data_IF_046282265318
#
_entry.id   IF_046282265318
#
_cell.length_a   1.000
_cell.length_b   1.000
_cell.length_c   1.000
_cell.angle_alpha   90.00
_cell.angle_beta   90.00
_cell.angle_gamma   90.00
#
_symmetry.space_group_name_H-M   'P 1'
#
loop_
_entity.id
_entity.type
_entity.pdbx_description
1 polymer ?
#
# COMPACT_ATOMS: atom_id res chain seq x y z
N UNK A 1 -10.66 -20.67 -14.21
CA UNK A 1 -9.59 -20.44 -13.23
C UNK A 1 -9.04 -18.96 -14.14
N UNK A 2 -9.04 -17.90 -13.52
CA UNK A 2 -8.37 -16.67 -14.23
C UNK A 2 -7.04 -16.56 -13.84
N UNK A 3 -5.95 -16.78 -14.45
CA UNK A 3 -4.56 -16.89 -14.27
C UNK A 3 -4.55 -15.12 -13.73
N UNK A 4 -3.85 -15.00 -12.91
CA UNK A 4 -3.68 -13.51 -12.88
C UNK A 4 -2.49 -13.42 -13.04
N UNK A 5 -1.80 -11.58 -13.28
CA UNK A 5 -0.49 -11.58 -13.96
C UNK A 5 0.04 -10.81 -13.22
N UNK A 6 1.04 -10.16 -12.58
CA UNK A 6 1.63 -9.11 -11.67
C UNK A 6 2.98 -8.83 -12.57
N UNK A 7 3.68 -7.20 -12.50
CA UNK A 7 4.67 -7.22 -12.82
C UNK A 7 5.25 -6.62 -11.79
N UNK A 8 6.15 -7.10 -11.29
CA UNK A 8 7.11 -6.80 -9.84
C UNK A 8 8.38 -5.79 -10.48
N UNK A 9 8.29 -4.50 -9.61
CA UNK A 9 9.84 -4.02 -10.05
C UNK A 9 10.92 -4.73 -9.42
N UNK A 10 11.47 -5.31 -10.04
CA UNK A 10 12.39 -6.37 -9.35
C UNK A 10 13.74 -5.52 -9.04
N UNK A 11 14.17 -4.27 -9.71
CA UNK A 11 14.99 -3.32 -9.03
C UNK A 11 14.48 -2.51 -7.89
N UNK A 12 13.57 -2.45 -7.23
CA UNK A 12 12.64 -1.26 -6.45
C UNK A 12 13.07 -1.85 -4.87
N UNK A 13 13.79 -0.96 -3.87
CA UNK A 13 13.58 -1.32 -2.89
C UNK A 13 15.10 -1.04 -1.97
N UNK A 14 15.49 -1.09 -0.69
CA UNK A 14 16.59 -1.23 -0.42
C UNK A 14 17.48 -2.64 -0.58
N UNK A 15 16.83 -3.55 -0.55
CA UNK A 15 17.79 -5.10 -0.40
C UNK A 15 17.18 -5.15 -2.06
N UNK A 16 16.84 -4.90 -2.90
CA UNK A 16 16.80 -5.44 -4.33
C UNK A 16 17.92 -5.60 -5.08
N UNK A 17 17.79 -6.48 -5.74
CA UNK A 17 16.99 -7.46 -6.92
C UNK A 17 16.95 -8.88 -5.56
N UNK A 18 17.77 -8.81 -4.30
CA UNK A 18 17.26 -10.13 -3.66
C UNK A 18 15.99 -10.38 -3.10
N UNK A 19 15.48 -9.39 -2.37
CA UNK A 19 14.66 -9.48 -1.64
C UNK A 19 13.32 -9.39 -2.52
N UNK A 20 13.25 -8.47 -3.72
CA UNK A 20 12.18 -9.03 -4.62
C UNK A 20 11.94 -10.32 -5.37
N UNK A 21 13.41 -10.83 -5.95
CA UNK A 21 13.21 -12.17 -6.29
C UNK A 21 12.61 -12.87 -5.60
N UNK A 22 13.06 -13.08 -4.02
CA UNK A 22 12.76 -14.46 -3.18
C UNK A 22 11.19 -14.04 -2.80
N UNK A 23 10.60 -12.65 -2.70
CA UNK A 23 9.76 -12.44 -2.31
C UNK A 23 8.56 -12.81 -3.60
N UNK A 24 8.83 -12.97 -4.82
CA UNK A 24 8.02 -13.40 -6.03
C UNK A 24 7.97 -14.68 -6.11
N UNK A 25 9.19 -15.00 -5.86
CA UNK A 25 9.02 -16.93 -5.40
C UNK A 25 8.48 -17.37 -4.84
N UNK A 26 7.93 -16.96 -3.32
CA UNK A 26 7.61 -17.21 -1.82
C UNK A 26 5.86 -17.02 -2.64
N UNK A 27 5.71 -16.28 -3.04
CA UNK A 27 4.38 -16.09 -4.14
C UNK A 27 4.05 -16.42 -5.08
N UNK A 28 4.79 -17.38 -5.72
CA UNK A 28 4.55 -18.01 -6.55
C UNK A 28 4.24 -19.33 -6.29
N UNK A 29 5.22 -19.73 -5.38
CA UNK A 29 4.80 -21.02 -4.63
C UNK A 29 3.52 -21.33 -3.55
N UNK A 30 3.32 -20.27 -2.87
CA UNK A 30 1.86 -19.95 -2.36
C UNK A 30 1.17 -20.10 -3.31
N UNK A 31 0.76 -19.28 -4.10
CA UNK A 31 -0.36 -19.29 -5.49
C UNK A 31 -0.42 -19.81 -6.47
N UNK A 32 -0.87 -21.07 -6.50
CA UNK A 32 -0.94 -21.62 -8.16
C UNK A 32 -1.48 -21.12 -9.51
N UNK A 33 -2.01 -20.06 -9.06
CA UNK A 33 -2.94 -19.48 -10.37
C UNK A 33 -2.19 -17.79 -10.03
N UNK A 34 -1.04 -18.14 -9.90
CA UNK A 34 -0.27 -16.71 -9.67
C UNK A 34 0.76 -16.86 -11.48
N UNK A 35 0.92 -15.37 -12.26
CA UNK A 35 2.20 -14.88 -12.60
C UNK A 35 3.07 -14.53 -12.52
N UNK A 36 3.96 -14.26 -12.52
CA UNK A 36 4.85 -13.31 -11.74
C UNK A 36 6.15 -12.84 -13.18
N UNK A 37 5.97 -11.21 -13.52
CA UNK A 37 6.83 -10.85 -14.48
C UNK A 37 8.09 -10.09 -13.48
N UNK A 38 8.99 -10.64 -13.60
CA UNK A 38 10.49 -9.92 -12.88
C UNK A 38 10.73 -8.57 -13.84
N UNK A 39 10.67 -7.52 -13.45
CA UNK A 39 10.82 -6.05 -14.73
C UNK A 39 12.18 -5.77 -13.69
N UNK A 40 13.24 -6.11 -14.45
CA UNK A 40 14.78 -5.50 -13.97
C UNK A 40 15.95 -5.98 -14.61
N UNK A 41 16.76 -5.59 -14.48
CA UNK A 41 18.50 -5.52 -14.99
C UNK A 41 18.28 -7.24 -15.01
N UNK A 42 18.26 -8.37 -15.61
CA UNK A 42 18.14 -9.63 -15.83
C UNK A 42 19.97 -10.29 -14.97
N UNK A 43 20.60 -9.37 -15.43
CA UNK A 43 21.99 -9.96 -15.01
C UNK A 43 22.34 -9.71 -13.33
N UNK A 44 21.42 -8.78 -12.58
CA UNK A 44 21.55 -8.22 -11.76
C UNK A 44 20.48 -9.53 -10.49
N UNK A 45 19.35 -10.08 -11.54
CA UNK A 45 18.67 -10.56 -10.98
C UNK A 45 18.98 -12.39 -10.91
N UNK A 46 19.65 -12.66 -11.79
CA UNK A 46 20.44 -14.00 -12.26
C UNK A 46 20.67 -15.21 -11.11
N UNK A 47 21.64 -14.22 -10.06
CA UNK A 47 22.14 -15.02 -8.84
C UNK A 47 20.88 -15.72 -8.19
N UNK A 48 19.44 -14.66 -7.66
CA UNK A 48 18.86 -15.26 -7.12
C UNK A 48 17.68 -16.48 -7.58
N UNK A 49 17.60 -16.90 -8.66
CA UNK A 49 16.98 -17.57 -9.80
C UNK A 49 17.37 -18.87 -9.73
N UNK A 50 18.24 -19.33 -8.78
CA UNK A 50 18.87 -20.87 -8.64
C UNK A 50 17.73 -22.08 -8.31
N UNK A 51 16.97 -21.43 -7.67
CA UNK A 51 16.20 -23.03 -7.08
C UNK A 51 14.60 -22.22 -7.51
N UNK A 52 14.37 -22.50 -8.82
CA UNK A 52 13.09 -22.12 -9.38
C UNK A 52 12.25 -22.59 -10.27
N UNK A 53 12.85 -24.03 -10.72
CA UNK A 53 12.65 -24.94 -11.61
C UNK A 53 10.86 -25.31 -11.27
N UNK A 54 10.25 -25.44 -10.44
CA UNK A 54 8.98 -25.69 -9.76
C UNK A 54 7.89 -24.63 -10.13
N UNK A 55 8.23 -23.20 -10.62
CA UNK A 55 7.74 -22.28 -11.12
C UNK A 55 8.05 -21.47 -12.02
N UNK A 56 8.77 -22.05 -13.06
CA UNK A 56 9.61 -21.76 -14.12
C UNK A 56 8.63 -20.80 -15.14
N UNK A 57 7.27 -21.90 -15.15
CA UNK A 57 6.58 -21.46 -16.31
C UNK A 57 5.69 -20.34 -15.92
N UNK A 58 5.19 -19.87 -15.00
CA UNK A 58 5.17 -18.85 -14.21
C UNK A 58 5.60 -17.78 -13.71
N UNK A 59 7.16 -17.80 -13.69
CA UNK A 59 7.91 -16.84 -13.50
C UNK A 59 9.12 -16.55 -14.87
N UNK A 60 8.07 -15.48 -15.10
CA UNK A 60 8.87 -14.17 -15.99
C UNK A 60 10.00 -13.07 -16.23
N UNK A 61 10.60 -12.85 -17.32
CA UNK A 61 11.68 -11.73 -16.83
C UNK A 61 11.31 -10.97 -17.42
N UNK A 62 11.19 -9.78 -17.74
CA UNK A 62 11.56 -8.46 -18.25
C UNK A 62 12.67 -7.82 -18.55
N UNK A 63 13.95 -7.41 -19.19
CA UNK A 63 14.99 -6.35 -19.03
C UNK A 63 14.46 -5.12 -19.45
N UNK A 64 14.90 -4.70 -18.16
CA UNK A 64 14.75 -3.00 -18.00
C UNK A 64 15.85 -2.19 -17.73
N UNK A 65 16.81 -1.80 -18.58
CA UNK A 65 17.61 -1.48 -17.86
C UNK A 65 17.90 0.08 -17.30
N UNK A 66 16.52 0.59 -17.34
CA UNK A 66 16.51 2.24 -16.84
C UNK A 66 16.12 1.81 -15.24
N UNK A 67 17.11 2.55 -14.33
CA UNK A 67 16.83 2.21 -12.85
C UNK A 67 16.27 3.86 -12.53
N UNK A 68 14.94 3.75 -11.60
CA UNK A 68 14.57 5.18 -10.84
C UNK A 68 15.03 4.73 -9.63
N UNK A 69 16.00 5.56 -9.17
CA UNK A 69 16.25 5.44 -7.52
C UNK A 69 15.22 6.56 -6.61
N UNK A 70 15.68 6.42 -5.57
CA UNK A 70 15.37 7.66 -4.67
C UNK A 70 15.70 9.17 -4.83
N UNK A 71 16.82 9.42 -5.35
CA UNK A 71 16.90 10.43 -5.78
C UNK A 71 16.68 10.84 -7.05
N UNK A 72 16.06 10.60 -8.01
CA UNK A 72 15.97 11.18 -9.03
C UNK A 72 14.10 11.53 -9.04
N UNK A 73 13.84 13.05 -9.48
CA UNK A 73 13.05 13.62 -9.67
C UNK A 73 11.92 12.60 -10.32
N UNK A 74 10.18 12.56 -9.38
CA UNK A 74 9.97 11.34 -10.01
C UNK A 74 9.05 11.78 -11.65
N UNK A 75 8.74 12.63 -11.38
CA UNK A 75 8.11 13.14 -13.09
C UNK A 75 9.08 13.38 -13.95
N UNK A 76 10.19 13.81 -13.82
CA UNK A 76 11.23 13.58 -15.19
C UNK A 76 11.93 12.23 -14.99
N UNK A 77 11.94 11.66 -14.18
CA UNK A 77 12.11 9.91 -14.41
C UNK A 77 11.58 9.46 -15.02
N UNK A 78 10.07 9.46 -14.76
CA UNK A 78 8.91 8.63 -15.31
C UNK A 78 8.99 9.07 -17.07
N UNK A 79 9.11 10.52 -17.23
CA UNK A 79 9.21 10.80 -18.62
C UNK A 79 10.68 10.24 -19.43
N UNK A 80 11.53 10.29 -18.86
CA UNK A 80 13.05 10.16 -19.67
C UNK A 80 13.49 8.63 -19.39
N UNK A 81 12.91 8.24 -18.31
CA UNK A 81 13.91 6.66 -18.51
C UNK A 81 12.63 5.80 -18.83
N UNK A 82 12.54 5.52 -20.44
CA UNK A 82 11.39 4.99 -20.51
C UNK A 82 11.31 3.63 -20.23
N UNK A 83 12.60 3.17 -20.44
CA UNK A 83 12.64 1.42 -20.35
C UNK A 83 12.95 0.83 -18.83
N UNK A 84 12.49 1.88 -17.92
CA UNK A 84 12.14 1.29 -16.77
C UNK A 84 11.37 0.41 -16.19
N UNK A 85 11.53 -0.14 -14.85
CA UNK A 85 10.55 -1.02 -14.62
C UNK A 85 8.73 -0.55 -14.10
N UNK A 86 9.44 0.60 -13.59
CA UNK A 86 8.03 1.29 -13.55
C UNK A 86 6.69 1.81 -14.65
N UNK A 87 7.71 2.69 -15.80
CA UNK A 87 7.21 2.65 -16.48
C UNK A 87 6.81 1.78 -18.20
N UNK A 88 7.71 0.81 -17.83
CA UNK A 88 7.26 -0.58 -18.86
C UNK A 88 5.87 -1.35 -18.27
N UNK A 89 6.22 -1.44 -16.65
CA UNK A 89 4.98 -2.05 -15.98
C UNK A 89 3.44 -1.52 -16.22
N UNK A 90 3.71 -0.33 -16.05
CA UNK A 90 2.51 0.62 -15.84
C UNK A 90 1.68 0.50 -17.16
N UNK A 91 2.30 0.47 -18.24
CA UNK A 91 1.69 0.61 -19.97
C UNK A 91 1.58 -0.97 -20.47
N UNK A 92 2.48 -2.36 -19.81
CA UNK A 92 1.43 -3.42 -19.27
C UNK A 92 0.33 -3.52 -18.53
N UNK A 93 0.14 -3.03 -17.93
CA UNK A 93 -1.09 -3.03 -16.84
C UNK A 93 -1.89 -2.34 -17.85
N UNK A 94 -1.82 -0.99 -18.35
CA UNK A 94 -3.02 0.03 -19.26
C UNK A 94 -3.40 -0.81 -20.42
N UNK A 95 -2.14 -1.53 -21.18
CA UNK A 95 -2.61 -2.47 -22.22
C UNK A 95 -3.25 -3.98 -22.19
N UNK A 96 -3.81 -3.83 -21.05
CA UNK A 96 -3.94 -5.34 -20.50
C UNK A 96 -3.16 -6.94 -20.91
N UNK A 97 -1.78 -6.50 -20.96
CA UNK A 97 -0.38 -7.57 -20.78
C UNK A 97 -0.54 -7.95 -19.20
N UNK A 98 -0.91 -7.46 -18.11
CA UNK A 98 -0.78 -8.14 -16.73
C UNK A 98 -2.12 -7.21 -16.51
N UNK A 99 -2.23 -8.01 -15.12
CA UNK A 99 -3.61 -7.45 -14.45
C UNK A 99 -2.88 -6.60 -13.15
N UNK A 100 -2.09 -6.66 -12.74
CA UNK A 100 -1.59 -5.21 -11.94
C UNK A 100 0.12 -5.20 -11.53
N UNK A 101 0.91 -3.94 -11.26
CA UNK A 101 2.19 -3.57 -11.07
C UNK A 101 2.36 -3.49 -9.33
N UNK A 102 3.49 -3.92 -9.17
CA UNK A 102 4.14 -4.16 -7.68
C UNK A 102 5.54 -3.40 -7.29
N UNK A 103 5.44 -2.47 -6.42
CA UNK A 103 6.96 -1.77 -6.82
C UNK A 103 7.63 -1.35 -4.74
N UNK A 104 8.18 -1.71 -4.71
CA UNK A 104 9.53 -1.11 -3.51
C UNK A 104 10.06 -0.27 -3.75
N UNK A 105 10.40 0.26 -4.61
CA UNK A 105 11.08 2.05 -5.32
C UNK A 105 10.73 3.09 -4.87
N UNK A 106 10.99 3.95 -5.58
CA UNK A 106 10.30 5.44 -5.43
C UNK A 106 8.67 5.64 -5.29
N UNK A 107 8.19 5.88 -3.93
CA UNK A 107 7.03 6.46 -4.03
C UNK A 107 6.38 7.40 -5.14
N UNK A 108 7.09 8.30 -5.39
CA UNK A 108 6.71 9.41 -6.13
C UNK A 108 6.64 9.08 -7.38
N UNK A 109 7.73 8.28 -7.83
CA UNK A 109 7.93 7.65 -9.56
C UNK A 109 6.89 6.62 -9.36
N UNK A 110 6.24 5.73 -8.21
CA UNK A 110 5.24 5.06 -8.64
C UNK A 110 3.80 6.21 -8.71
N UNK A 111 3.66 7.10 -8.21
CA UNK A 111 2.82 7.81 -8.32
C UNK A 111 2.64 8.26 -9.47
N UNK A 112 3.97 8.76 -10.23
CA UNK A 112 3.95 9.28 -11.88
C UNK A 112 3.73 8.88 -12.76
N UNK A 113 4.00 7.21 -12.15
CA UNK A 113 3.75 6.43 -13.41
C UNK A 113 2.23 6.06 -13.84
N UNK A 114 1.74 5.98 -12.56
CA UNK A 114 0.31 5.77 -12.53
C UNK A 114 -0.36 7.04 -13.09
N UNK A 115 0.13 7.29 -12.61
CA UNK A 115 -0.76 9.26 -13.12
C UNK A 115 -0.52 9.12 -14.88
N UNK A 116 0.67 8.90 -15.17
CA UNK A 116 1.04 9.62 -16.63
C UNK A 116 1.33 8.10 -17.35
N UNK A 117 1.40 6.91 -16.92
CA UNK A 117 1.43 5.99 -17.86
C UNK A 117 0.51 5.10 -17.73
N UNK A 118 -0.17 4.85 -16.62
CA UNK A 118 -1.26 3.68 -16.53
C UNK A 118 -2.80 4.73 -16.94
N UNK A 119 -2.96 5.96 -16.25
CA UNK A 119 -3.82 6.63 -15.96
C UNK A 119 -4.88 6.60 -14.95
N UNK A 120 -5.57 8.11 -14.66
CA UNK A 120 -6.63 7.84 -13.70
C UNK A 120 -8.03 7.07 -13.93
N UNK A 121 -8.51 6.55 -12.99
CA UNK A 121 -10.14 6.65 -13.03
C UNK A 121 -10.99 7.85 -13.58
N UNK A 122 -11.70 7.77 -14.74
CA UNK A 122 -12.57 8.78 -15.20
C UNK A 122 -13.01 9.33 -14.10
N UNK A 123 -13.07 10.45 -13.79
CA UNK A 123 -14.19 11.00 -12.27
C UNK A 123 -13.35 11.51 -11.06
N UNK A 124 -12.13 10.95 -10.99
CA UNK A 124 -10.71 11.18 -10.45
C UNK A 124 -9.72 12.05 -10.63
N UNK A 125 -9.60 13.14 -10.08
CA UNK A 125 -8.75 13.88 -9.93
C UNK A 125 -7.58 13.61 -9.61
N UNK A 126 -7.32 12.94 -8.14
CA UNK A 126 -5.99 12.29 -7.78
C UNK A 126 -5.89 10.85 -7.19
N UNK A 127 -5.30 10.16 -7.62
CA UNK A 127 -4.82 8.91 -6.93
C UNK A 127 -4.47 9.24 -5.35
N UNK A 128 -4.61 8.13 -4.75
CA UNK A 128 -3.91 8.55 -3.33
C UNK A 128 -3.82 7.18 -3.21
N UNK A 129 -2.71 6.72 -2.00
CA UNK A 129 -1.87 5.82 -1.39
C UNK A 129 -3.09 5.45 0.24
N UNK A 130 -3.17 4.07 0.14
CA UNK A 130 -4.56 3.41 1.15
C UNK A 130 -3.97 2.27 1.81
N UNK A 131 -2.89 2.54 2.68
CA UNK A 131 -2.55 1.83 3.38
C UNK A 131 -3.46 1.00 4.33
N UNK A 132 -3.63 -0.25 4.74
CA UNK A 132 -4.52 -0.60 5.62
C UNK A 132 -3.31 -0.86 6.97
N UNK A 133 -4.21 -0.52 8.45
CA UNK A 133 -3.35 0.05 9.29
C UNK A 133 -4.25 -0.53 10.67
N UNK A 134 -3.58 -1.56 11.15
CA UNK A 134 -4.17 -2.11 12.54
C UNK A 134 -4.93 -1.25 13.71
N UNK A 135 -6.04 -1.42 14.03
CA UNK A 135 -7.14 -0.65 15.11
C UNK A 135 -7.29 -1.68 16.53
N UNK A 136 -5.96 -3.04 16.70
CA UNK A 136 -6.25 -3.75 17.68
C UNK A 136 -7.83 -4.96 17.40
N UNK A 137 -8.98 -4.06 16.58
CA UNK A 137 -9.86 -4.79 16.73
C UNK A 137 -9.90 -5.82 14.92
N UNK A 138 -8.98 -5.29 14.39
CA UNK A 138 -8.62 -5.45 12.66
C UNK A 138 -8.21 -4.33 11.99
N UNK A 139 -8.30 -3.87 10.86
CA UNK A 139 -7.43 -2.69 10.32
C UNK A 139 -9.05 -1.95 9.58
N UNK A 140 -8.36 -0.16 9.58
CA UNK A 140 -9.03 0.63 8.69
C UNK A 140 -8.02 1.20 7.69
N UNK A 141 -8.45 1.70 6.64
CA UNK A 141 -7.74 2.28 5.56
C UNK A 141 -7.56 3.50 5.60
N UNK A 142 -6.23 3.89 5.59
CA UNK A 142 -5.86 5.45 6.23
C UNK A 142 -5.36 6.11 4.82
N UNK A 143 -5.92 6.98 4.15
CA UNK A 143 -6.05 7.36 2.98
C UNK A 143 -6.18 9.15 2.87
N UNK A 144 -4.97 10.00 2.29
CA UNK A 144 -4.08 9.45 1.37
C UNK A 144 -2.98 9.87 2.43
N UNK A 145 -1.97 8.90 1.99
CA UNK A 145 -0.69 8.43 2.93
C UNK A 145 0.36 8.68 1.77
N UNK A 146 0.85 9.93 1.95
CA UNK A 146 1.82 11.14 1.17
C UNK A 146 2.09 10.75 -0.28
N UNK A 147 0.55 10.94 -1.11
CA UNK A 147 0.39 11.13 -2.82
C UNK A 147 0.70 12.35 -3.11
N UNK A 148 -0.58 13.20 -2.13
CA UNK A 148 -1.10 14.77 -2.51
C UNK A 148 -0.61 15.11 -1.67
N UNK A 149 0.19 15.95 -1.18
CA UNK A 149 0.56 16.65 -0.19
C UNK A 149 -0.04 17.92 0.15
N UNK A 150 -0.04 18.51 -0.95
CA UNK A 150 -1.09 19.62 -1.04
C UNK A 150 -2.54 19.19 -2.00
N UNK A 151 -3.32 19.15 -0.80
CA UNK A 151 -4.70 18.70 -1.81
C UNK A 151 -5.90 19.77 -1.48
N UNK A 152 -6.76 19.92 -2.42
CA UNK A 152 -7.75 20.43 -2.86
C UNK A 152 -8.88 20.41 -1.98
N UNK A 153 -10.08 20.81 -1.29
CA UNK A 153 -10.85 20.27 -0.76
C UNK A 153 -11.99 19.09 -1.29
N UNK A 154 -11.81 18.83 -2.76
CA UNK A 154 -12.70 18.11 -3.46
C UNK A 154 -12.16 17.16 -3.74
N UNK A 155 -10.59 16.94 -3.36
CA UNK A 155 -10.19 15.87 -3.37
C UNK A 155 -10.65 14.90 -2.22
N UNK A 156 -10.77 15.27 -0.69
CA UNK A 156 -11.26 14.36 0.13
C UNK A 156 -12.16 13.48 -0.07
N UNK A 157 -13.39 14.32 -0.73
CA UNK A 157 -14.70 13.02 -0.47
C UNK A 157 -14.34 12.03 -1.92
N UNK A 158 -13.27 11.81 -2.78
CA UNK A 158 -12.55 11.08 -3.55
C UNK A 158 -11.83 9.89 -3.35
N UNK A 159 -11.13 10.90 -2.35
CA UNK A 159 -10.36 9.80 -1.00
C UNK A 159 -11.06 8.85 -0.41
N UNK A 160 -12.49 9.46 0.52
CA UNK A 160 -13.95 8.49 1.05
C UNK A 160 -14.00 7.60 -0.28
N UNK A 161 -14.46 7.73 -1.27
CA UNK A 161 -15.12 7.06 -2.29
C UNK A 161 -14.02 5.68 -2.51
N UNK A 162 -13.25 6.10 -2.47
CA UNK A 162 -11.94 5.20 -2.90
C UNK A 162 -11.49 4.18 -1.51
N UNK A 163 -11.53 4.68 -0.85
CA UNK A 163 -10.88 3.79 0.29
C UNK A 163 -12.46 3.03 1.26
N UNK A 164 -13.57 3.54 0.79
CA UNK A 164 -15.13 2.71 1.09
C UNK A 164 -14.93 1.76 0.35
N UNK A 165 -14.35 2.12 -0.99
CA UNK A 165 -14.58 0.99 -2.05
C UNK A 165 -14.14 -0.31 -2.00
N UNK A 166 -12.17 0.16 -1.62
CA UNK A 166 -11.88 -0.83 -1.15
C UNK A 166 -11.85 -1.76 0.26
N UNK A 167 -12.93 -1.31 0.91
CA UNK A 167 -12.90 -1.80 2.08
C UNK A 167 -13.93 -2.55 1.89
N UNK A 168 -14.92 -2.39 1.36
CA UNK A 168 -15.92 -3.07 0.45
C UNK A 168 -15.57 -4.20 0.15
N UNK A 169 -14.89 -3.93 -0.89
CA UNK A 169 -14.73 -5.15 -2.04
C UNK A 169 -13.22 -6.30 -1.19
N UNK A 170 -12.13 -5.43 -0.56
CA UNK A 170 -11.13 -6.48 -0.11
C UNK A 170 -11.05 -6.74 1.70
N UNK A 171 -11.73 -6.10 2.15
CA UNK A 171 -12.84 -6.62 3.75
C UNK A 171 -13.93 -6.75 3.77
N UNK A 172 -14.53 -6.86 2.95
CA UNK A 172 -16.14 -7.69 3.08
C UNK A 172 -16.79 -6.71 3.95
N UNK A 173 -16.99 -5.40 3.74
CA UNK A 173 -17.73 -4.67 4.68
C UNK A 173 -18.74 -4.21 3.98
N UNK A 174 -20.00 -3.82 4.70
CA UNK A 174 -21.07 -3.79 3.83
C UNK A 174 -21.21 -2.14 3.83
N UNK A 175 -20.82 -1.51 5.27
CA UNK A 175 -21.08 -0.14 5.34
C UNK A 175 -19.85 0.61 6.10
N UNK A 176 -18.72 0.44 5.53
CA UNK A 176 -17.82 1.17 6.04
C UNK A 176 -18.10 2.36 6.29
N UNK A 177 -17.43 3.09 7.73
CA UNK A 177 -17.57 4.32 8.85
C UNK A 177 -16.57 5.11 7.86
N UNK A 178 -16.71 6.39 7.04
CA UNK A 178 -15.69 7.13 6.82
C UNK A 178 -15.38 8.47 7.53
N UNK A 179 -14.26 8.52 8.26
CA UNK A 179 -14.28 9.74 9.38
C UNK A 179 -13.48 10.70 8.44
N UNK A 180 -12.54 11.87 8.89
CA UNK A 180 -12.45 13.06 8.26
C UNK A 180 -11.34 13.72 9.23
N UNK A 181 -10.09 12.91 9.46
CA UNK A 181 -9.13 13.47 10.24
C UNK A 181 -8.64 15.35 11.12
N UNK A 182 -9.18 15.19 11.88
CA UNK A 182 -9.08 16.63 12.57
C UNK A 182 -8.43 16.96 13.86
N UNK A 183 -8.48 18.04 14.44
CA UNK A 183 -7.98 18.55 15.63
C UNK A 183 -9.23 18.62 16.58
N UNK A 184 -10.45 18.52 16.21
CA UNK A 184 -11.60 18.06 16.92
C UNK A 184 -12.71 17.74 16.24
N UNK A 185 -13.85 17.43 17.18
CA UNK A 185 -15.24 16.14 16.93
C UNK A 185 -16.02 17.84 15.95
N UNK A 186 -16.15 18.80 16.45
CA UNK A 186 -16.84 19.59 15.89
C UNK A 186 -17.05 20.29 14.09
N UNK A 187 -17.82 20.40 13.52
CA UNK A 187 -17.63 20.62 11.87
C UNK A 187 -16.77 21.65 11.82
N UNK A 188 -16.95 22.69 12.77
CA UNK A 188 -16.42 24.30 12.13
C UNK A 188 -14.66 24.08 12.65
N UNK A 189 -14.31 22.74 13.33
CA UNK A 189 -12.71 22.92 13.91
C UNK A 189 -12.03 22.96 12.39
N UNK A 190 -10.75 22.75 12.68
CA UNK A 190 -9.79 22.06 11.80
C UNK A 190 -8.79 23.47 10.97
N UNK A 191 -8.14 23.13 10.18
CA UNK A 191 -7.71 24.05 8.91
C UNK A 191 -8.97 24.59 7.61
N UNK A 192 -7.96 25.95 6.87
CA UNK A 192 -8.98 25.81 6.01
C UNK A 192 -9.60 25.03 4.59
N UNK A 193 -8.66 23.85 4.81
CA UNK A 193 -8.85 22.40 3.91
C UNK A 193 -9.98 21.92 4.73
N UNK A 194 -9.93 21.47 5.64
CA UNK A 194 -10.78 20.59 6.50
C UNK A 194 -12.18 21.24 6.76
N UNK A 195 -12.54 22.40 7.10
CA UNK A 195 -13.83 23.05 6.83
C UNK A 195 -14.27 23.08 5.51
N UNK A 196 -13.50 23.37 4.45
CA UNK A 196 -14.40 23.32 3.38
C UNK A 196 -14.46 21.84 2.50
N UNK A 197 -13.83 20.82 3.12
CA UNK A 197 -13.86 19.07 2.64
C UNK A 197 -15.01 19.05 3.25
N UNK A 198 -15.18 19.09 4.56
CA UNK A 198 -16.35 18.54 5.38
C UNK A 198 -18.27 18.80 4.56
N UNK A 199 -18.45 19.90 4.45
CA UNK A 199 -20.06 19.33 3.42
C UNK A 199 -19.77 19.35 2.31
N UNK A 200 -18.28 18.83 1.99
CA UNK A 200 -18.49 17.59 0.70
C UNK A 200 -18.44 16.57 1.13
N UNK A 201 -17.76 16.06 2.21
CA UNK A 201 -17.55 14.51 2.73
C UNK A 201 -19.27 14.49 2.62
N UNK A 202 -19.87 15.30 3.68
CA UNK A 202 -21.47 14.91 4.05
C UNK A 202 -22.54 14.55 2.81
N UNK A 203 -22.23 14.98 1.52
CA UNK A 203 -23.04 14.73 0.61
C UNK A 203 -22.62 13.75 0.14
N UNK A 204 -21.38 13.18 0.38
CA UNK A 204 -20.65 11.91 -1.18
C UNK A 204 -21.27 10.76 -0.53
N UNK A 205 -21.51 9.66 -1.42
CA UNK A 205 -22.11 8.77 -1.48
C UNK A 205 -21.49 7.73 -0.73
N UNK A 206 -20.99 7.48 0.35
CA UNK A 206 -20.90 6.95 2.05
C UNK A 206 -21.06 7.05 3.19
N UNK A 207 -20.97 6.44 4.19
CA UNK A 207 -21.30 6.58 5.65
C UNK A 207 -20.24 7.46 6.19
N UNK A 208 -20.42 8.91 6.23
CA UNK A 208 -19.86 9.85 6.81
C UNK A 208 -20.01 10.00 8.11
N UNK A 209 -19.29 9.74 9.04
CA UNK A 209 -18.99 9.58 10.60
C UNK A 209 -18.49 10.97 11.31
N UNK A 210 -18.07 11.80 10.47
CA UNK A 210 -17.39 13.60 10.63
C UNK A 210 -16.06 13.43 10.92
N UNK A 211 -15.97 14.22 12.11
CA UNK A 211 -14.51 14.57 12.19
C UNK A 211 -13.81 13.19 12.96
N UNK A 212 -12.53 13.00 13.08
CA UNK A 212 -11.82 12.04 13.78
C UNK A 212 -10.28 12.83 14.13
N UNK A 213 -10.47 12.22 15.85
CA UNK A 213 -9.48 13.20 16.30
C UNK A 213 -8.22 11.87 16.34
N UNK A 214 -6.97 12.68 16.51
CA UNK A 214 -5.90 11.69 15.94
C UNK A 214 -5.56 10.46 17.36
N UNK A 215 -6.44 10.99 18.06
CA UNK A 215 -6.54 9.98 19.64
C UNK A 215 -7.51 8.69 19.38
N UNK A 216 -8.42 9.25 18.43
CA UNK A 216 -9.73 7.90 17.98
C UNK A 216 -9.35 7.12 16.97
N UNK A 217 -8.18 7.58 16.06
CA UNK A 217 -7.69 6.91 14.55
C UNK A 217 -7.73 5.20 14.92
N UNK A 218 -7.04 5.00 16.03
CA UNK A 218 -6.74 3.36 16.11
C UNK A 218 -8.08 2.87 17.16
N UNK A 219 -8.99 3.81 17.51
CA UNK A 219 -9.98 3.43 18.50
C UNK A 219 -11.75 2.54 18.12
N UNK A 220 -11.21 2.21 16.66
CA UNK A 220 -12.42 1.46 15.78
C UNK A 220 -13.61 2.13 16.05
N UNK A 221 -13.90 3.69 15.56
CA UNK A 221 -15.02 4.28 15.31
C UNK A 221 -14.83 4.41 13.83
N UNK A 222 -13.52 4.62 13.00
CA UNK A 222 -14.07 4.65 11.63
C UNK A 222 -13.37 3.25 10.98
N UNK A 223 -13.82 2.74 9.46
CA UNK A 223 -13.30 1.82 8.80
C UNK A 223 -12.09 2.60 7.82
N UNK A 224 -12.51 3.56 7.11
CA UNK A 224 -11.83 4.77 6.69
C UNK A 224 -11.69 5.99 7.18
N UNK A 225 -10.30 6.08 7.62
CA UNK A 225 -9.96 7.50 7.40
C UNK A 225 -9.30 8.30 7.00
N UNK A 226 -10.15 9.50 6.13
CA UNK A 226 -9.29 10.30 4.92
C UNK A 226 -8.60 11.86 5.37
N UNK A 227 -7.74 12.21 4.89
CA UNK A 227 -6.98 13.10 5.15
C UNK A 227 -6.21 13.89 4.46
N UNK A 228 -5.60 14.43 4.24
CA UNK A 228 -4.57 14.75 2.86
C UNK A 228 -3.02 14.17 2.96
N UNK A 229 -2.01 14.14 1.89
CA UNK A 229 -1.00 12.91 1.96
C UNK A 229 -0.27 13.82 2.76
N UNK A 230 -0.12 15.30 3.55
CA UNK A 230 1.30 15.29 4.42
C UNK A 230 1.02 14.72 6.36
N UNK A 231 -0.91 15.22 5.89
CA UNK A 231 -1.14 14.42 7.78
C UNK A 231 -0.96 12.63 7.70
N UNK A 232 -1.68 12.31 6.70
CA UNK A 232 -1.76 10.65 6.29
C UNK A 232 0.43 10.34 6.38
N UNK A 233 1.15 10.48 5.90
CA UNK A 233 2.18 10.09 5.92
C UNK A 233 2.55 10.55 7.17
N UNK A 234 2.35 11.85 7.84
CA UNK A 234 3.17 12.37 9.65
C UNK A 234 2.56 10.68 10.07
N UNK A 235 0.79 10.51 10.17
CA UNK A 235 0.09 9.32 11.00
C UNK A 235 0.92 8.15 11.02
N UNK A 236 0.77 7.66 9.43
CA UNK A 236 1.84 6.84 9.46
C UNK A 236 3.10 6.06 9.99
N UNK A 237 4.13 7.11 10.01
CA UNK A 237 5.47 7.17 9.93
C UNK A 237 5.17 7.31 11.77
N UNK A 238 4.53 8.27 12.60
CA UNK A 238 4.42 8.18 13.55
C UNK A 238 3.77 7.51 14.53
N UNK A 239 2.91 6.82 14.18
CA UNK A 239 2.78 4.98 14.49
C UNK A 239 3.76 3.53 14.37
N UNK A 240 4.12 3.80 13.07
CA UNK A 240 5.20 2.66 12.77
C UNK A 240 6.12 3.05 13.80
N UNK A 241 6.48 4.56 14.27
CA UNK A 241 8.08 4.88 15.24
C UNK A 241 7.36 4.69 16.65
N UNK A 242 6.11 4.82 16.91
CA UNK A 242 5.66 4.54 18.26
C UNK A 242 5.54 2.97 18.43
N UNK A 243 4.78 1.93 17.23
CA UNK A 243 5.12 0.85 17.96
C UNK A 243 6.55 0.39 17.75
N UNK A 244 7.81 0.76 17.31
CA UNK A 244 8.69 0.41 17.32
C UNK A 244 9.46 0.58 18.22
N UNK A 245 8.88 1.86 18.86
CA UNK A 245 9.69 2.29 20.16
C UNK A 245 9.20 1.63 21.35
N UNK A 246 7.75 1.52 21.62
CA UNK A 246 7.02 0.29 22.45
C UNK A 246 7.81 -0.87 22.70
N UNK A 247 7.81 -1.64 21.58
CA UNK A 247 8.38 -3.05 21.28
C UNK A 247 9.92 -3.05 21.84
N UNK A 248 10.65 -2.18 21.84
CA UNK A 248 12.20 -2.16 22.02
C UNK A 248 11.80 -1.79 23.36
N UNK A 249 11.51 -0.84 24.20
CA UNK A 249 10.70 -1.00 25.68
C UNK A 249 10.69 -1.94 26.02
N UNK A 250 9.63 -2.68 25.98
CA UNK A 250 9.22 -3.71 26.70
C UNK A 250 10.48 -5.03 26.45
N UNK A 251 11.05 -5.26 24.95
CA UNK A 251 12.18 -6.56 25.02
C UNK A 251 13.14 -5.96 26.13
N UNK A 252 13.46 -4.36 26.01
CA UNK A 252 14.55 -4.14 27.20
C UNK A 252 14.15 -4.32 28.36
N UNK A 253 13.16 -4.32 28.52
CA UNK A 253 12.66 -4.38 30.46
C UNK A 253 12.48 -5.91 30.51
N UNK A 254 11.95 -6.46 29.60
CA UNK A 254 12.26 -8.26 29.85
C UNK A 254 12.81 -8.75 29.36
N UNK A 255 14.49 -8.34 29.37
CA UNK A 255 16.12 -8.86 29.10
C UNK A 255 16.86 -8.55 30.42
N UNK A 256 15.80 -7.39 30.76
CA UNK A 256 16.68 -7.01 32.05
C UNK A 256 17.75 -7.76 33.31
N UNK A 257 16.66 -8.79 33.77
CA UNK A 257 16.94 -9.48 34.47
C UNK A 257 16.75 -11.20 34.50
N UNK A 258 16.81 -12.34 35.42
CA UNK A 258 16.65 -13.79 34.81
C UNK A 258 15.29 -14.00 34.89
N UNK A 259 14.32 -13.42 35.65
CA UNK A 259 13.18 -13.53 35.84
C UNK A 259 12.07 -12.94 34.63
N UNK A 260 12.75 -11.90 34.32
CA UNK A 260 12.20 -11.51 32.94
C UNK A 260 12.69 -12.21 31.72
N UNK A 261 13.96 -13.00 31.51
CA UNK A 261 14.59 -13.76 30.71
C UNK A 261 13.38 -14.64 30.62
N UNK A 262 13.12 -15.27 31.99
CA UNK A 262 12.12 -16.68 31.76
C UNK A 262 10.62 -15.84 31.50
N UNK A 263 10.25 -15.32 31.86
CA UNK A 263 8.88 -15.09 31.09
C UNK A 263 9.05 -14.45 29.94
N UNK A 264 9.92 -13.53 28.80
CA UNK A 264 10.04 -13.63 28.04
C UNK A 264 10.14 -14.52 27.19
N UNK A 265 10.76 -15.58 27.60
CA UNK A 265 10.41 -16.84 27.26
C UNK A 265 8.92 -18.06 26.38
N UNK A 266 8.88 -17.65 27.73
CA UNK A 266 6.83 -18.56 27.58
C UNK A 266 6.33 -17.19 27.09
N UNK A 267 6.65 -16.59 27.36
CA UNK A 267 5.53 -15.35 26.44
C UNK A 267 5.79 -15.06 24.95
N UNK A 268 7.30 -15.49 24.29
CA UNK A 268 7.40 -15.41 23.39
C UNK A 268 6.56 -15.59 22.21
N UNK A 269 5.41 -16.65 22.35
CA UNK A 269 4.60 -16.96 21.12
C UNK A 269 3.26 -15.73 21.05
N UNK A 270 3.39 -15.43 22.48
CA UNK A 270 2.26 -14.05 22.22
C UNK A 270 2.84 -12.98 22.11
N UNK A 271 3.82 -12.29 22.00
CA UNK A 271 4.66 -11.30 21.35
C UNK A 271 4.48 -11.57 20.30
N UNK A 272 5.19 -12.54 19.41
CA UNK A 272 5.01 -13.07 18.02
C UNK A 272 3.81 -12.61 17.43
N UNK A 273 2.51 -13.16 18.04
CA UNK A 273 1.59 -12.60 17.75
C UNK A 273 0.80 -10.82 17.67
N UNK A 274 1.13 -10.55 18.69
CA UNK A 274 0.82 -8.72 18.68
C UNK A 274 1.91 -8.55 17.92
N UNK A 275 3.02 -8.62 17.42
CA UNK A 275 4.08 -7.99 16.52
C UNK A 275 3.79 -8.47 15.10
N UNK A 276 3.02 -9.54 15.07
CA UNK A 276 2.22 -9.68 13.44
C UNK A 276 0.77 -8.78 13.45
N UNK A 277 0.22 -8.43 14.31
CA UNK A 277 -1.12 -7.46 14.31
C UNK A 277 -0.57 -6.14 13.90
N UNK A 278 0.62 -5.81 14.60
CA UNK A 278 0.96 -4.84 14.49
C UNK A 278 1.56 -3.62 13.06
N UNK A 279 2.44 -5.31 12.48
CA UNK A 279 2.92 -5.29 11.27
C UNK A 279 2.05 -5.06 10.38
N UNK A 280 1.90 -3.79 9.53
CA UNK A 280 1.32 -3.37 8.30
C UNK A 280 1.78 -4.15 7.19
N UNK A 281 3.01 -4.88 7.25
CA UNK A 281 3.71 -4.78 5.75
C UNK A 281 3.04 -6.83 5.87
N UNK A 282 2.41 -7.30 6.77
CA UNK A 282 1.66 -8.58 6.77
C UNK A 282 0.50 -8.44 6.00
N UNK A 283 0.11 -7.22 5.55
CA UNK A 283 -1.64 -7.02 5.00
C UNK A 283 -1.02 -6.28 3.59
N UNK A 284 0.64 -6.13 3.12
CA UNK A 284 0.89 -6.23 1.57
C UNK A 284 1.06 -4.91 1.20
N UNK A 285 1.73 -3.53 1.95
CA UNK A 285 1.99 -2.59 1.57
C UNK A 285 0.89 -1.32 0.92
N UNK A 286 1.16 -0.43 0.54
CA UNK A 286 -0.30 0.52 0.30
C UNK A 286 -0.67 0.45 -1.30
N UNK A 287 -1.60 0.32 -1.63
CA UNK A 287 -2.27 0.28 -2.81
C UNK A 287 -2.10 2.04 -3.72
N UNK A 288 -2.02 2.36 -4.35
CA UNK A 288 -2.61 3.66 -5.35
C UNK A 288 -4.16 3.41 -6.21
N UNK A 289 -4.72 4.08 -5.32
CA UNK A 289 -6.40 3.68 -5.71
C UNK A 289 -6.55 4.75 -6.64
N UNK A 290 -7.40 4.45 -7.36
CA UNK A 290 -7.73 6.09 -8.14
C UNK A 290 -7.36 6.30 -9.67
N UNK A 291 -6.51 5.05 -9.72
CA UNK A 291 -5.73 4.67 -11.43
C UNK A 291 -5.95 3.58 -11.94
N UNK A 292 -6.78 3.86 -13.22
CA UNK A 292 -7.22 2.69 -14.60
C UNK A 292 -6.44 1.00 -14.05
N UNK A 293 -5.77 0.47 -13.11
CA UNK A 293 -5.61 -0.95 -12.71
C UNK A 293 -5.24 -0.88 -11.30
N UNK A 294 -4.43 -2.12 -11.10
CA UNK A 294 -4.14 -2.33 -9.79
C UNK A 294 -2.45 -2.03 -9.63
N UNK A 295 -2.26 -1.11 -8.58
CA UNK A 295 -1.42 -0.33 -8.45
C UNK A 295 -0.77 -0.94 -7.06
N UNK A 296 0.26 -1.96 -6.35
CA UNK A 296 1.13 -1.73 -4.63
C UNK A 296 2.05 -1.22 -4.59
N UNK A 297 2.04 -0.36 -3.71
CA UNK A 297 3.57 0.26 -3.30
C UNK A 297 3.81 -0.51 -1.90
N UNK A 298 4.64 -1.20 -1.67
CA UNK A 298 5.82 -2.24 -0.68
C UNK A 298 6.19 -1.02 0.00
N UNK A 299 6.96 -1.19 1.13
CA UNK A 299 8.11 -0.40 1.83
C UNK A 299 9.71 -0.43 1.26
N UNK A 300 9.96 0.69 1.20
CA UNK A 300 11.19 0.26 0.85
C UNK A 300 12.37 -0.25 0.88
N UNK A 301 11.82 -0.97 2.79
CA UNK A 301 12.72 -1.84 3.58
C UNK A 301 12.06 -3.17 3.42
N UNK A 302 11.46 -3.50 2.48
CA UNK A 302 10.67 -5.25 2.27
C UNK A 302 11.05 -5.85 2.31
N UNK A 303 11.16 -6.98 2.92
CA UNK A 303 11.97 -8.45 3.08
C UNK A 303 11.03 -9.03 1.52
N UNK A 304 11.20 -10.11 1.96
CA UNK A 304 11.23 -11.58 1.02
C UNK A 304 9.52 -11.66 1.31
N UNK A 305 9.39 -11.40 2.74
CA UNK A 305 7.89 -12.01 2.77
C UNK A 305 7.01 -10.90 2.67
N UNK A 306 7.23 -9.31 2.81
CA UNK A 306 6.33 -8.57 2.45
C UNK A 306 6.53 -8.48 1.31
N UNK A 307 7.64 -8.03 0.26
CA UNK A 307 7.08 -8.01 -1.32
C UNK A 307 5.96 -9.48 -1.41
N UNK A 308 6.16 -10.68 -1.17
CA UNK A 308 5.06 -11.64 -1.22
C UNK A 308 3.44 -11.30 -0.78
N UNK A 309 3.32 -10.30 -0.06
CA UNK A 309 2.40 -10.28 0.60
C UNK A 309 2.50 -8.99 -0.12
N UNK A 310 2.54 -7.63 -0.74
CA UNK A 310 2.22 -7.16 -1.64
C UNK A 310 1.55 -7.74 -2.72
N UNK A 311 2.38 -8.90 -3.17
CA UNK A 311 2.31 -9.14 -4.55
C UNK A 311 0.31 -10.20 -4.15
N UNK A 312 0.26 -10.61 -3.05
CA UNK A 312 -1.17 -11.55 -2.57
C UNK A 312 -2.24 -10.13 -2.04
N UNK A 313 -1.59 -8.63 -2.03
CA UNK A 313 -2.87 -7.64 -1.83
C UNK A 313 -2.88 -7.42 -3.30
N UNK A 314 -2.56 -7.35 -4.46
CA UNK A 314 -2.21 -6.77 -5.63
C UNK A 314 -3.26 -8.25 -6.38
N UNK A 315 -3.15 -9.59 -6.01
CA UNK A 315 -4.07 -10.47 -6.23
C UNK A 315 -5.44 -10.21 -5.49
N UNK A 316 -5.41 -9.60 -4.55
CA UNK A 316 -6.92 -9.69 -3.73
C UNK A 316 -7.45 -8.66 -4.91
N UNK A 317 -7.08 -7.42 -4.51
CA UNK A 317 -7.47 -6.44 -5.41
C UNK A 317 -7.95 -6.58 -6.80
N UNK A 318 -7.36 -7.57 -7.49
CA UNK A 318 -8.06 -7.86 -9.11
C UNK A 318 -8.72 -9.02 -8.97
N UNK A 319 -8.94 -9.85 -7.86
CA UNK A 319 -9.87 -11.00 -7.96
C UNK A 319 -11.12 -10.21 -6.72
N UNK A 320 -11.36 -8.73 -6.66
CA UNK A 320 -12.63 -8.41 -6.03
C UNK A 320 -12.77 -6.94 -6.67
N UNK A 321 -12.51 -6.87 -7.89
CA UNK A 321 -12.67 -5.27 -9.10
C UNK A 321 -12.48 -4.57 -8.33
N UNK A 322 -11.72 -4.35 -7.81
CA UNK A 322 -11.38 -3.14 -6.76
C UNK A 322 -11.51 -1.40 -7.42
N UNK A 323 -10.85 -1.66 -8.80
CA UNK A 323 -10.93 -0.73 -9.88
C UNK A 323 -12.22 -0.31 -10.01
N UNK A 324 -12.71 -1.09 -10.68
CA UNK A 324 -14.39 -1.35 -11.49
C UNK A 324 -15.39 -0.56 -10.20
N UNK A 325 -15.19 -1.26 -9.13
CA UNK A 325 -16.17 -0.82 -8.20
C UNK A 325 -15.50 0.88 -7.65
N UNK A 326 -14.77 1.28 -7.63
CA UNK A 326 -14.17 2.64 -7.13
C UNK A 326 -14.83 3.39 -8.57
N UNK A 327 -14.84 3.19 -9.88
CA UNK A 327 -15.60 3.60 -11.13
C UNK A 327 -17.09 3.67 -10.70
N UNK A 328 -17.41 2.49 -10.86
CA UNK A 328 -19.40 2.47 -9.95
C UNK A 328 -19.61 2.86 -8.84
N UNK A 329 -18.76 3.52 -7.87
CA UNK A 329 -19.21 4.44 -6.52
C UNK A 329 -18.59 5.80 -6.87
N UNK A 330 -18.50 6.44 -8.32
CA UNK A 330 -18.10 7.81 -8.77
C UNK A 330 -19.55 8.20 -9.27
#
# INVERSE_FOLDING_TARGET
MILRHIILDAMGGDDAPACTVQGAVEALRADPDLTVTLAGTIMAMKPFLSDTDDIHDRLKLLETPDIITNHDAPVMAVRQKKQSAVVMGMLAVREGEADGFVSAGSTGATLAGGMFRLGRIPGIDRPALAPLLPNGKGYFCLIDCGANVDSLPEYLPQFGIMGNAYMKTVMDMQNPRVGLVNIGAEAEKGNALVKAAYPLMEKAPFQFIGNVEGRDITADIADVVVTDGFYGNLILKFMEGVAGTLLGIIKKELLADARGKIGALIAKPAFKRVRKTMDYTEVGGAPLLGVQGTVVKAHGSSNAHAIACAIRQATRMIDNHVVDTIQKSL
#
